data_IF_468300875232
#
_entry.id   IF_468300875232
#
_cell.length_a   1.000
_cell.length_b   1.000
_cell.length_c   1.000
_cell.angle_alpha   90.00
_cell.angle_beta   90.00
_cell.angle_gamma   90.00
#
_symmetry.space_group_name_H-M   'P 1'
#
loop_
_entity.id
_entity.type
_entity.pdbx_description
1 polymer ?
#
# COMPACT_ATOMS: atom_id res chain seq x y z
N UNK A 1 25.21 -8.56 0.67
CA UNK A 1 25.33 -8.91 -1.08
C UNK A 1 25.42 -7.51 -1.72
N UNK A 2 26.89 -7.51 -2.59
CA UNK A 2 27.09 -6.54 -3.06
C UNK A 2 26.45 -5.52 -3.50
N UNK A 3 26.76 -4.03 -3.79
CA UNK A 3 26.28 -2.97 -4.58
C UNK A 3 25.38 -3.60 -6.48
N UNK A 4 26.05 -4.57 -6.55
CA UNK A 4 25.60 -4.76 -8.12
C UNK A 4 25.03 -5.73 -7.90
N UNK A 5 24.88 -6.73 -7.09
CA UNK A 5 23.63 -7.92 -7.14
C UNK A 5 22.39 -7.08 -6.42
N UNK A 6 22.06 -5.83 -5.66
CA UNK A 6 21.19 -4.90 -5.26
C UNK A 6 20.68 -4.43 -6.53
N UNK A 7 21.30 -4.16 -7.54
CA UNK A 7 21.31 -3.43 -8.56
C UNK A 7 20.42 -4.48 -9.76
N UNK A 8 20.98 -5.89 -10.01
CA UNK A 8 20.47 -6.16 -10.84
C UNK A 8 19.14 -7.32 -10.47
N UNK A 9 18.85 -7.28 -8.85
CA UNK A 9 17.83 -7.41 -8.30
C UNK A 9 16.41 -6.87 -8.24
N UNK A 10 16.93 -5.30 -7.91
CA UNK A 10 16.01 -3.97 -8.28
C UNK A 10 15.33 -3.57 -9.68
N UNK A 11 16.29 -4.05 -10.58
CA UNK A 11 16.09 -3.81 -12.28
C UNK A 11 14.83 -5.11 -12.46
N UNK A 12 15.00 -6.12 -11.88
CA UNK A 12 14.55 -7.50 -12.26
C UNK A 12 12.95 -7.03 -11.72
N UNK A 13 12.99 -6.55 -10.43
CA UNK A 13 11.78 -6.00 -9.85
C UNK A 13 11.26 -5.23 -10.51
N UNK A 14 11.71 -4.06 -11.29
CA UNK A 14 10.91 -2.97 -11.31
C UNK A 14 9.82 -3.40 -13.01
N UNK A 15 11.25 -3.94 -13.95
CA UNK A 15 10.75 -4.51 -14.92
C UNK A 15 9.75 -5.20 -15.02
N UNK A 16 9.27 -6.32 -14.19
CA UNK A 16 8.04 -7.16 -13.49
C UNK A 16 7.10 -6.11 -12.94
N UNK A 17 7.27 -5.18 -12.47
CA UNK A 17 6.58 -4.41 -11.91
C UNK A 17 5.87 -3.51 -12.64
N UNK A 18 6.48 -3.21 -14.14
CA UNK A 18 6.07 -2.26 -15.31
C UNK A 18 5.34 -3.26 -16.45
N UNK A 19 5.89 -4.59 -16.09
CA UNK A 19 5.32 -5.39 -17.23
C UNK A 19 3.41 -5.87 -16.53
N UNK A 20 3.61 -5.79 -15.11
CA UNK A 20 1.87 -5.66 -14.74
C UNK A 20 1.45 -4.24 -14.40
N UNK A 21 2.20 -3.25 -15.11
CA UNK A 21 0.77 -2.17 -14.68
C UNK A 21 1.47 -1.11 -13.44
N UNK A 22 2.47 -1.48 -13.05
CA UNK A 22 2.66 -0.68 -11.53
C UNK A 22 3.46 0.24 -12.10
N UNK A 23 3.33 1.17 -11.78
CA UNK A 23 4.00 3.05 -12.22
C UNK A 23 4.50 3.62 -10.74
N UNK A 24 4.47 3.27 -9.76
CA UNK A 24 4.49 4.35 -8.83
C UNK A 24 5.53 3.41 -8.00
N UNK A 25 6.80 4.40 -7.87
CA UNK A 25 8.24 3.70 -6.90
C UNK A 25 8.22 4.23 -5.89
N UNK A 26 7.80 4.15 -4.86
CA UNK A 26 8.10 4.49 -3.33
C UNK A 26 9.14 4.45 -2.31
N UNK A 27 9.86 5.48 -2.06
CA UNK A 27 11.34 4.81 -1.18
C UNK A 27 11.05 6.20 -0.09
N UNK A 28 12.60 5.94 0.54
CA UNK A 28 12.35 7.10 1.55
C UNK A 28 14.09 7.62 1.63
N UNK A 29 14.57 8.90 1.95
CA UNK A 29 15.55 9.06 2.15
C UNK A 29 16.62 8.48 3.18
N UNK A 30 16.07 8.14 4.28
CA UNK A 30 16.41 7.31 5.58
C UNK A 30 16.64 5.42 5.12
N UNK A 31 15.97 5.01 3.95
CA UNK A 31 15.86 3.92 3.69
C UNK A 31 17.43 3.32 3.79
N UNK A 32 17.65 2.13 4.58
CA UNK A 32 19.37 1.69 4.46
C UNK A 32 20.26 2.87 4.56
N UNK A 33 19.87 4.08 5.21
CA UNK A 33 20.95 5.39 5.03
C UNK A 33 21.32 5.98 3.38
N UNK A 34 19.90 5.98 2.63
CA UNK A 34 19.67 6.34 1.63
C UNK A 34 20.19 5.18 0.46
N UNK A 35 20.64 3.98 1.18
CA UNK A 35 21.12 2.64 0.05
C UNK A 35 19.52 2.58 -0.73
N UNK A 36 18.64 2.61 -0.17
CA UNK A 36 17.62 2.52 -1.50
C UNK A 36 17.60 3.34 -2.63
N UNK A 37 17.67 4.85 -2.68
CA UNK A 37 17.12 5.47 -3.27
C UNK A 37 18.64 5.38 -4.24
N UNK A 38 19.94 5.13 -3.98
CA UNK A 38 20.89 4.74 -4.90
C UNK A 38 20.77 3.91 -5.96
N UNK A 39 20.37 2.58 -5.21
CA UNK A 39 20.37 1.43 -5.83
C UNK A 39 19.31 1.75 -7.15
N UNK A 40 18.01 2.39 -6.78
CA UNK A 40 16.53 3.17 -7.69
C UNK A 40 17.68 4.02 -8.86
N UNK A 41 18.25 4.59 -8.28
CA UNK A 41 19.28 5.87 -9.13
C UNK A 41 20.16 4.86 -10.12
N UNK A 42 20.70 4.03 -9.91
CA UNK A 42 21.54 3.62 -10.92
C UNK A 42 20.92 2.44 -11.52
N UNK A 43 19.58 2.22 -11.25
CA UNK A 43 18.68 0.92 -12.05
C UNK A 43 18.17 2.22 -12.99
N UNK A 44 17.65 3.42 -12.71
CA UNK A 44 16.97 4.50 -13.55
C UNK A 44 17.94 5.49 -14.32
N UNK A 45 19.12 5.41 -13.90
CA UNK A 45 20.32 6.09 -14.94
C UNK A 45 20.51 4.82 -16.33
N UNK A 46 20.43 3.49 -15.71
CA UNK A 46 20.52 2.72 -17.01
C UNK A 46 19.47 2.30 -17.75
N UNK A 47 17.77 2.64 -17.54
CA UNK A 47 16.66 2.52 -17.96
C UNK A 47 16.30 4.01 -18.21
N UNK A 48 16.56 5.32 -19.23
CA UNK A 48 16.18 6.28 -19.35
C UNK A 48 15.36 6.21 -19.61
N UNK A 49 14.29 5.31 -20.36
CA UNK A 49 13.06 5.27 -21.12
C UNK A 49 12.12 5.21 -20.02
N UNK A 50 12.55 4.73 -19.01
CA UNK A 50 11.42 4.17 -18.04
C UNK A 50 10.64 5.35 -17.15
N UNK A 51 11.48 6.51 -17.22
CA UNK A 51 11.00 7.82 -16.72
C UNK A 51 9.68 7.81 -17.33
N UNK A 52 9.12 7.85 -18.06
CA UNK A 52 8.47 8.21 -19.23
C UNK A 52 6.98 7.40 -18.15
N UNK A 53 7.07 6.31 -17.96
CA UNK A 53 6.23 5.75 -17.14
C UNK A 53 6.20 5.73 -15.53
N UNK A 54 7.13 5.66 -15.55
CA UNK A 54 7.14 5.37 -13.88
C UNK A 54 7.31 6.75 -12.82
N UNK A 55 6.73 7.19 -12.35
CA UNK A 55 6.12 7.93 -11.48
C UNK A 55 7.45 7.67 -9.97
N UNK A 56 8.47 8.83 -9.21
CA UNK A 56 8.90 8.79 -8.25
C UNK A 56 8.39 9.05 -7.40
N UNK A 57 8.24 8.46 -6.00
CA UNK A 57 7.70 9.38 -4.73
C UNK A 57 8.86 8.68 -3.72
N UNK A 58 9.28 9.90 -2.68
CA UNK A 58 10.05 9.34 -1.79
C UNK A 58 9.63 10.53 -0.26
N UNK A 59 10.14 10.28 0.49
CA UNK A 59 9.75 10.64 2.06
C UNK A 59 10.90 11.52 2.10
N UNK A 60 10.69 12.41 3.38
CA UNK A 60 11.46 12.95 4.16
C UNK A 60 11.20 13.39 5.43
N UNK A 61 12.09 13.57 6.53
CA UNK A 61 11.69 14.38 7.67
C UNK A 61 12.14 13.91 9.10
N UNK A 62 12.66 12.40 8.77
CA UNK A 62 13.09 11.59 10.00
C UNK A 62 14.80 11.98 10.54
N UNK A 63 15.31 12.23 11.42
CA UNK A 63 16.39 12.39 11.81
C UNK A 63 16.96 11.52 12.50
N UNK A 64 17.22 10.17 12.16
CA UNK A 64 18.19 9.17 12.56
C UNK A 64 19.48 9.48 13.31
N UNK A 65 19.61 9.04 14.95
CA UNK A 65 20.27 9.85 15.37
C UNK A 65 20.35 9.02 16.48
N UNK A 66 20.72 9.45 18.31
CA UNK A 66 20.70 8.72 19.05
C UNK A 66 19.52 9.08 20.30
N UNK A 67 18.53 9.79 19.41
CA UNK A 67 17.30 9.61 19.38
C UNK A 67 16.87 10.30 17.89
N UNK A 68 15.42 9.68 17.35
CA UNK A 68 14.56 9.86 16.65
C UNK A 68 14.27 11.07 16.34
N UNK A 69 14.50 11.93 16.11
CA UNK A 69 13.79 13.67 15.75
C UNK A 69 13.30 13.78 14.43
N UNK A 70 12.38 14.82 14.63
CA UNK A 70 11.61 15.33 13.34
C UNK A 70 12.04 16.54 12.44
N UNK A 71 11.94 16.90 11.37
CA UNK A 71 12.92 18.12 10.70
C UNK A 71 11.69 18.18 9.20
N UNK A 72 11.50 19.56 9.73
CA UNK A 72 10.38 20.00 8.09
C UNK A 72 10.42 21.40 7.95
N UNK A 73 11.19 22.14 8.66
CA UNK A 73 12.16 23.79 8.15
C UNK A 73 12.44 23.77 6.95
N UNK A 74 12.37 24.76 6.43
CA UNK A 74 12.23 25.27 4.69
C UNK A 74 14.35 24.65 4.33
N UNK A 75 14.95 24.80 5.07
CA UNK A 75 15.66 24.47 4.75
C UNK A 75 15.98 23.54 4.52
N UNK A 76 15.81 22.22 6.03
CA UNK A 76 15.82 20.97 5.87
C UNK A 76 14.86 20.57 4.60
N UNK A 77 14.05 20.72 4.50
CA UNK A 77 13.32 20.33 3.06
C UNK A 77 14.01 19.97 2.10
N UNK A 78 14.40 21.52 1.74
CA UNK A 78 15.65 21.97 0.49
C UNK A 78 16.43 20.66 0.40
N UNK A 79 17.21 20.90 1.55
CA UNK A 79 17.98 19.96 1.77
C UNK A 79 17.85 18.16 1.20
N UNK A 80 17.13 17.63 2.00
CA UNK A 80 16.44 16.76 1.64
C UNK A 80 16.17 16.07 0.50
N UNK A 81 15.29 17.22 -0.32
CA UNK A 81 15.04 16.93 -1.71
C UNK A 81 16.25 16.86 -2.86
N UNK A 82 17.50 18.01 -2.87
CA UNK A 82 18.14 17.79 -3.10
C UNK A 82 19.19 16.50 -2.96
N UNK A 83 19.87 16.13 -1.86
CA UNK A 83 20.02 14.72 -1.65
C UNK A 83 19.41 13.65 -2.20
N UNK A 84 18.10 13.64 -2.35
CA UNK A 84 17.27 12.84 -2.64
C UNK A 84 17.20 12.72 -4.42
N UNK A 85 17.13 13.75 -5.16
CA UNK A 85 17.11 13.71 -6.39
C UNK A 85 18.54 13.35 -6.63
N UNK A 86 19.91 13.75 -6.23
CA UNK A 86 20.86 13.61 -6.48
C UNK A 86 21.24 12.02 -6.16
N UNK A 87 20.97 10.67 -5.04
CA UNK A 87 21.06 9.94 -4.96
C UNK A 87 20.06 9.20 -5.78
N UNK A 88 18.88 9.13 -6.49
CA UNK A 88 18.15 8.80 -6.93
C UNK A 88 18.72 9.07 -8.80
N UNK A 89 19.58 9.95 -9.27
CA UNK A 89 20.33 10.46 -10.56
C UNK A 89 18.85 10.86 -11.05
N UNK A 90 17.44 11.65 -10.43
CA UNK A 90 16.53 11.96 -11.44
C UNK A 90 16.33 13.45 -11.13
N UNK A 91 15.82 14.78 -12.32
CA UNK A 91 15.55 15.77 -12.49
C UNK A 91 14.72 16.30 -11.49
N UNK A 92 13.50 15.48 -10.88
CA UNK A 92 12.43 15.73 -10.31
C UNK A 92 11.64 14.86 -9.79
N UNK A 93 11.22 14.87 -8.77
CA UNK A 93 10.01 13.67 -8.18
C UNK A 93 8.70 14.09 -8.16
N UNK A 94 8.12 13.00 -8.66
CA UNK A 94 6.58 12.96 -8.69
C UNK A 94 5.54 13.64 -7.47
N UNK A 95 6.50 13.19 -6.09
CA UNK A 95 5.83 13.24 -5.03
C UNK A 95 6.71 13.08 -3.77
N UNK A 96 6.49 13.95 -3.19
CA UNK A 96 7.82 14.12 -2.19
C UNK A 96 6.42 14.55 -0.58
N UNK A 97 6.76 13.10 -0.12
CA UNK A 97 6.21 12.74 1.53
C UNK A 97 6.37 13.14 2.90
N UNK A 98 5.71 13.67 3.58
CA UNK A 98 6.43 13.89 5.02
C UNK A 98 6.15 12.67 5.38
N UNK A 99 7.18 11.92 6.15
CA UNK A 99 7.77 10.50 6.66
C UNK A 99 6.79 10.67 7.90
N UNK A 100 7.24 11.31 8.98
CA UNK A 100 6.40 11.55 10.31
C UNK A 100 6.06 12.97 10.14
N UNK A 101 4.75 13.14 10.67
CA UNK A 101 4.18 14.54 10.95
C UNK A 101 5.61 14.96 12.10
N UNK A 102 6.13 15.77 12.01
CA UNK A 102 7.05 16.36 13.54
C UNK A 102 5.59 16.68 15.19
N UNK A 103 5.61 16.23 16.05
CA UNK A 103 5.00 16.02 17.06
C UNK A 103 5.06 17.43 17.86
N UNK A 104 5.99 18.46 17.37
CA UNK A 104 5.61 19.70 17.49
C UNK A 104 5.15 20.62 16.77
N UNK A 105 4.51 19.77 15.56
CA UNK A 105 3.46 20.50 14.33
C UNK A 105 2.20 19.89 14.47
N UNK A 106 1.85 19.58 15.63
CA UNK A 106 0.52 19.32 16.32
C UNK A 106 0.17 17.82 15.80
N UNK A 107 0.93 16.86 16.04
CA UNK A 107 -0.26 15.76 15.69
C UNK A 107 0.54 14.02 17.02
N UNK A 108 -0.33 13.96 17.58
CA UNK A 108 0.03 12.52 18.62
C UNK A 108 -0.24 11.44 17.46
N UNK A 109 0.40 10.35 17.78
CA UNK A 109 -0.07 9.15 18.15
C UNK A 109 0.25 7.82 18.46
N UNK A 110 0.79 7.21 19.44
CA UNK A 110 1.48 5.98 19.21
C UNK A 110 0.30 4.80 19.51
N UNK A 111 0.72 3.78 18.64
CA UNK A 111 -0.50 2.75 19.50
C UNK A 111 0.39 1.31 19.08
N UNK A 112 0.77 0.48 20.36
CA UNK A 112 0.73 -0.60 20.79
C UNK A 112 0.23 -1.64 19.32
N UNK A 113 0.84 -2.32 18.79
CA UNK A 113 -0.22 -3.78 18.27
C UNK A 113 0.20 -4.88 19.16
N UNK A 114 -1.36 -5.23 19.29
CA UNK A 114 -1.24 -6.97 19.87
C UNK A 114 -1.62 -7.49 19.49
N UNK A 115 -1.00 -8.59 19.03
CA UNK A 115 -1.21 -9.87 18.29
C UNK A 115 -2.77 -10.62 18.36
N UNK A 116 -3.82 -10.28 18.08
CA UNK A 116 -5.20 -10.25 18.77
C UNK A 116 -5.89 -11.60 17.86
N UNK A 117 -6.68 -12.53 18.72
CA UNK A 117 -7.44 -13.62 18.09
C UNK A 117 -8.13 -12.91 16.21
N UNK A 118 -8.56 -11.88 16.37
CA UNK A 118 -8.84 -11.07 15.25
C UNK A 118 -7.95 -11.28 13.34
N UNK A 119 -6.64 -11.20 14.19
CA UNK A 119 -5.31 -11.40 13.09
C UNK A 119 -5.77 -13.44 12.48
N UNK A 120 -5.61 -14.15 13.19
CA UNK A 120 -6.13 -15.38 12.79
C UNK A 120 -6.91 -16.12 12.67
N UNK A 121 -8.76 -14.91 12.41
CA UNK A 121 -9.61 -14.64 12.11
C UNK A 121 -9.85 -14.26 10.46
N UNK A 122 -9.00 -12.94 10.50
CA UNK A 122 -9.07 -12.64 8.92
C UNK A 122 -7.88 -12.89 8.15
N UNK A 123 -7.02 -13.80 8.68
CA UNK A 123 -6.14 -14.98 7.97
C UNK A 123 -6.53 -15.91 7.09
N UNK A 124 -7.69 -16.48 8.01
CA UNK A 124 -8.83 -17.58 7.68
C UNK A 124 -9.75 -17.44 6.91
N UNK A 125 -10.25 -16.51 6.37
CA UNK A 125 -11.07 -15.32 5.28
C UNK A 125 -10.40 -15.18 4.17
N UNK A 126 -9.10 -14.73 4.48
CA UNK A 126 -8.23 -14.46 3.55
C UNK A 126 -7.67 -15.58 2.44
N UNK A 127 -7.66 -17.10 3.70
CA UNK A 127 -6.75 -18.06 2.80
C UNK A 127 -8.09 -18.84 2.20
N UNK A 128 -9.44 -18.43 2.56
CA UNK A 128 -10.58 -19.38 2.19
C UNK A 128 -11.29 -18.48 0.81
N UNK A 129 -11.30 -17.04 0.89
CA UNK A 129 -11.25 -16.24 -0.32
C UNK A 129 -9.79 -16.79 -1.56
N UNK A 130 -9.11 -16.60 -0.69
CA UNK A 130 -7.71 -16.97 -2.02
C UNK A 130 -8.30 -18.64 -2.72
N UNK A 131 -8.60 -19.58 -1.78
CA UNK A 131 -8.76 -21.19 -2.05
C UNK A 131 -9.39 -20.96 -3.35
N UNK A 132 -11.09 -20.12 -3.22
CA UNK A 132 -12.45 -20.67 -3.95
C UNK A 132 -11.94 -19.47 -5.41
N UNK A 133 -11.02 -18.62 -5.13
CA UNK A 133 -10.64 -17.81 -6.65
C UNK A 133 -9.52 -18.33 -7.45
N UNK A 134 -8.71 -19.10 -6.73
CA UNK A 134 -7.10 -19.86 -6.99
C UNK A 134 -6.09 -18.66 -7.07
N UNK A 135 -6.19 -17.67 -6.29
CA UNK A 135 -4.86 -16.98 -6.65
C UNK A 135 -4.70 -16.72 -5.44
N UNK A 136 -2.89 -15.89 -5.17
CA UNK A 136 -2.77 -15.79 -3.96
C UNK A 136 -3.25 -14.91 -2.64
N UNK A 137 -2.90 -15.19 -1.55
CA UNK A 137 -3.55 -14.05 -0.42
C UNK A 137 -3.39 -13.60 -0.37
N UNK A 138 -1.95 -12.27 -1.03
CA UNK A 138 -2.07 -11.11 -0.96
C UNK A 138 -3.02 -10.53 -2.13
N UNK A 139 -2.85 -10.96 -3.05
CA UNK A 139 -3.99 -10.61 -4.17
C UNK A 139 -5.51 -10.36 -3.20
N UNK A 140 -5.91 -10.86 -2.75
CA UNK A 140 -7.45 -11.08 -1.71
C UNK A 140 -7.29 -9.30 -0.72
N UNK A 141 -5.64 -9.42 0.09
CA UNK A 141 -5.61 -8.52 0.64
C UNK A 141 -5.62 -6.91 -0.02
N UNK A 142 -5.04 -6.97 -1.33
CA UNK A 142 -4.62 -5.88 -2.23
C UNK A 142 -6.00 -5.79 -2.34
N UNK A 143 -7.07 -6.73 -3.29
CA UNK A 143 -8.22 -6.20 -3.50
C UNK A 143 -9.19 -5.80 -2.30
N UNK A 144 -8.98 -5.93 -1.49
CA UNK A 144 -9.80 -5.44 -0.29
C UNK A 144 -9.33 -4.41 -0.36
N UNK A 145 -8.36 -3.52 0.14
CA UNK A 145 -7.69 -2.64 -0.43
C UNK A 145 -7.93 -1.51 -1.03
N UNK A 146 -7.79 -2.09 -2.39
CA UNK A 146 -8.29 -1.31 -3.35
C UNK A 146 -10.03 -0.97 -3.47
N UNK A 147 -10.72 -2.06 -3.28
CA UNK A 147 -12.53 -1.45 -2.85
C UNK A 147 -12.70 -1.12 -1.62
N UNK A 148 -11.80 -0.82 -0.78
CA UNK A 148 -12.30 0.28 -0.19
C UNK A 148 -12.49 1.69 -0.93
N UNK A 149 -13.64 2.68 -0.26
CA UNK A 149 -14.16 3.91 -0.73
C UNK A 149 -13.13 5.36 -0.83
N UNK A 150 -11.99 4.53 0.45
CA UNK A 150 -10.96 5.84 0.52
C UNK A 150 -10.19 5.83 -0.43
N UNK A 151 -10.43 5.29 -1.11
CA UNK A 151 -9.41 4.98 -2.66
C UNK A 151 -7.95 4.50 -2.47
N UNK A 152 -7.69 3.49 -1.23
CA UNK A 152 -6.54 2.97 -1.03
C UNK A 152 -5.40 2.62 -2.07
N UNK A 153 -4.25 2.94 -2.08
CA UNK A 153 -3.16 2.61 -3.19
C UNK A 153 -2.52 2.27 -2.09
N UNK A 154 -2.35 0.65 -2.27
CA UNK A 154 -1.42 -0.09 -1.72
C UNK A 154 0.10 -0.03 -2.13
N UNK A 155 1.47 -0.19 -1.21
CA UNK A 155 2.65 0.11 -1.48
C UNK A 155 2.99 -1.30 -1.05
N UNK A 156 3.50 -2.04 -1.94
CA UNK A 156 3.76 -3.50 -1.89
C UNK A 156 5.18 -3.62 -2.00
N UNK A 157 6.25 -3.91 -0.82
CA UNK A 157 7.63 -4.22 -0.69
C UNK A 157 7.60 -5.54 -1.19
N UNK A 158 9.00 -5.87 -1.89
CA UNK A 158 9.44 -7.48 -1.89
C UNK A 158 10.45 -6.79 -3.35
N UNK A 159 11.50 -7.82 -2.76
CA UNK A 159 13.04 -7.78 -3.68
C UNK A 159 12.33 -8.84 -4.18
N UNK A 160 11.40 -10.05 -4.48
CA UNK A 160 11.78 -10.91 -5.36
C UNK A 160 10.86 -11.05 -6.19
N UNK A 161 11.13 -10.79 -7.93
CA UNK A 161 10.11 -10.61 -9.03
C UNK A 161 9.05 -11.62 -8.77
N UNK A 162 8.86 -12.86 -8.50
CA UNK A 162 7.99 -13.65 -9.08
C UNK A 162 7.00 -13.50 -7.80
N UNK A 163 6.83 -12.25 -6.68
CA UNK A 163 6.29 -12.27 -5.84
C UNK A 163 5.41 -10.93 -6.27
N UNK A 164 6.17 -10.07 -7.18
CA UNK A 164 5.47 -8.96 -7.91
C UNK A 164 4.67 -9.42 -8.97
N UNK A 165 5.02 -10.59 -9.65
CA UNK A 165 4.70 -11.04 -10.95
C UNK A 165 2.95 -11.67 -10.58
N UNK A 166 2.95 -12.04 -8.83
CA UNK A 166 2.08 -12.73 -8.14
C UNK A 166 0.70 -11.59 -8.19
N UNK A 167 0.92 -10.44 -8.24
CA UNK A 167 -0.05 -9.32 -8.00
C UNK A 167 -0.35 -8.94 -9.74
N UNK A 168 -0.50 -9.63 -10.50
CA UNK A 168 -1.43 -9.49 -11.56
C UNK A 168 -2.51 -9.66 -11.66
N UNK A 169 -2.48 -10.52 -10.40
CA UNK A 169 -3.68 -11.46 -10.33
C UNK A 169 -4.78 -10.57 -9.31
N UNK A 170 -4.15 -8.94 -8.91
CA UNK A 170 -5.11 -8.30 -8.19
C UNK A 170 -6.40 -7.72 -9.39
N UNK A 171 -6.44 -7.75 -10.53
CA UNK A 171 -7.55 -7.40 -11.41
C UNK A 171 -8.23 -8.75 -11.36
N UNK A 172 -8.16 -10.01 -11.60
CA UNK A 172 -8.85 -10.85 -11.59
C UNK A 172 -10.21 -10.75 -9.87
N UNK A 173 -8.87 -10.18 -9.06
CA UNK A 173 -9.70 -10.37 -7.40
C UNK A 173 -11.36 -9.90 -7.45
N UNK A 174 -12.26 -10.99 -7.47
CA UNK A 174 -13.59 -10.38 -7.58
C UNK A 174 -14.17 -10.20 -5.84
N UNK A 175 -14.02 -9.45 -5.03
CA UNK A 175 -14.81 -9.47 -3.87
C UNK A 175 -16.20 -9.17 -3.63
N UNK A 176 -17.10 -9.95 -3.20
CA UNK A 176 -18.52 -9.64 -3.21
C UNK A 176 -18.51 -8.50 -1.88
N UNK A 177 -20.04 -8.22 -2.08
CA UNK A 177 -20.10 -6.94 -0.78
C UNK A 177 -20.00 -7.99 0.66
N UNK A 178 -20.46 -8.86 0.80
CA UNK A 178 -20.31 -10.08 1.51
C UNK A 178 -19.18 -10.49 2.21
N UNK A 179 -18.13 -10.68 1.13
CA UNK A 179 -16.65 -11.24 1.94
C UNK A 179 -16.15 -9.71 1.65
N UNK A 180 -16.21 -8.94 1.52
CA UNK A 180 -15.57 -7.37 2.02
C UNK A 180 -15.90 -7.38 3.33
N UNK A 181 -17.40 -7.20 3.72
CA UNK A 181 -17.23 -6.68 5.28
C UNK A 181 -17.24 -7.89 6.20
N UNK A 182 -17.00 -9.47 5.49
CA UNK A 182 -16.92 -10.44 6.91
C UNK A 182 -15.45 -10.36 6.86
N UNK A 183 -14.36 -10.25 5.61
CA UNK A 183 -13.00 -9.58 6.50
C UNK A 183 -12.99 -8.31 6.98
N UNK A 184 -13.53 -7.05 6.49
CA UNK A 184 -13.96 -6.16 7.84
C UNK A 184 -14.12 -6.24 9.29
N UNK A 185 -14.98 -7.60 9.41
CA UNK A 185 -15.48 -7.87 10.94
C UNK A 185 -13.99 -8.36 11.02
N UNK A 186 -13.57 -9.51 10.42
CA UNK A 186 -12.72 -10.19 11.12
C UNK A 186 -11.35 -9.48 11.63
N UNK A 187 -11.56 -8.92 10.53
CA UNK A 187 -9.69 -7.89 10.69
C UNK A 187 -9.98 -6.61 12.62
N UNK A 188 -11.10 -6.33 12.67
CA UNK A 188 -11.82 -5.68 14.12
C UNK A 188 -12.07 -6.80 15.60
N UNK A 189 -11.82 -7.88 15.17
CA UNK A 189 -12.05 -9.14 16.29
C UNK A 189 -13.68 -8.97 16.55
N UNK A 190 -14.70 -8.53 15.15
CA UNK A 190 -16.58 -8.73 15.36
C UNK A 190 -16.42 -10.01 14.99
N UNK A 191 -17.81 -10.93 15.33
CA UNK A 191 -18.35 -12.19 15.38
C UNK A 191 -19.02 -11.23 13.47
N UNK A 192 -18.49 -12.10 12.55
CA UNK A 192 -19.02 -12.04 10.94
C UNK A 192 -20.46 -12.13 11.14
N UNK A 193 -21.04 -11.30 9.99
CA UNK A 193 -22.65 -11.63 9.84
C UNK A 193 -22.79 -12.70 9.46
N UNK A 194 -22.78 -13.93 10.43
CA UNK A 194 -23.66 -14.95 10.69
C UNK A 194 -25.01 -14.85 9.47
N UNK A 195 -24.63 -15.83 8.25
CA UNK A 195 -25.92 -16.08 7.31
C UNK A 195 -27.10 -16.29 8.65
N UNK A 196 -27.68 -15.55 8.83
CA UNK A 196 -29.16 -15.56 9.36
C UNK A 196 -30.33 -15.96 8.58
N UNK A 197 -30.28 -16.95 7.65
CA UNK A 197 -31.58 -17.29 6.84
C UNK A 197 -32.87 -17.08 8.35
N UNK A 198 -33.15 -15.88 8.07
CA UNK A 198 -34.43 -15.40 8.43
C UNK A 198 -34.75 -15.11 7.03
N UNK A 199 -35.91 -16.49 6.90
CA UNK A 199 -37.10 -16.85 6.52
C UNK A 199 -38.02 -15.16 6.06
N UNK A 200 -37.81 -14.67 4.72
CA UNK A 200 -38.63 -13.43 4.75
C UNK A 200 -40.01 -13.80 4.23
N UNK A 201 -41.00 -14.13 5.92
CA UNK A 201 -41.92 -14.47 5.46
C UNK A 201 -42.75 -12.96 4.79
N UNK A 202 -43.05 -13.20 3.87
CA UNK A 202 -43.73 -12.63 2.63
C UNK A 202 -45.16 -12.35 3.29
N UNK A 203 -45.48 -11.09 3.99
CA UNK A 203 -46.42 -10.31 4.42
C UNK A 203 -46.97 -9.64 3.43
N UNK A 204 -47.83 -9.62 2.93
CA UNK A 204 -48.71 -9.20 1.34
C UNK A 204 -49.53 -8.02 2.09
N UNK A 205 -49.08 -6.62 1.20
CA UNK A 205 -50.03 -5.80 1.12
C UNK A 205 -50.03 -4.64 1.57
N UNK A 206 -50.58 -3.44 1.32
CA UNK A 206 -50.70 -3.00 0.01
C UNK A 206 -50.07 -1.55 -0.10
N UNK A 207 -49.89 -1.21 -1.13
CA UNK A 207 -49.97 0.69 -1.33
C UNK A 207 -50.41 1.55 -0.63
N UNK A 208 -49.66 2.32 -0.66
CA UNK A 208 -50.14 3.89 -0.41
C UNK A 208 -48.99 5.22 0.51
N UNK A 209 -48.45 5.53 -0.08
CA UNK A 209 -48.25 7.23 0.06
C UNK A 209 -46.96 7.80 -0.23
N UNK A 210 -46.73 8.10 -0.86
CA UNK A 210 -46.24 9.77 -0.89
C UNK A 210 -44.45 9.53 -0.87
N UNK A 211 -43.41 10.57 -1.97
CA UNK A 211 -42.33 11.37 -1.24
C UNK A 211 -41.18 10.96 -0.14
N UNK A 212 -40.14 11.23 -0.49
CA UNK A 212 -39.30 12.56 -0.51
C UNK A 212 -37.61 12.09 -0.99
N UNK A 213 -37.09 12.58 -1.69
CA UNK A 213 -35.57 12.55 -2.02
C UNK A 213 -35.08 13.40 -1.37
N UNK A 214 -34.01 13.95 -0.58
CA UNK A 214 -32.79 14.67 -0.39
C UNK A 214 -31.70 14.06 -0.03
N UNK A 215 -30.31 14.53 0.33
CA UNK A 215 -29.98 15.55 -1.24
C UNK A 215 -28.96 14.31 -1.12
#
# INVERSE_FOLDING_TARGET
MGLGEDIAQAEAVIDTALRIGITLLDTADIYGGGASERVLGEVLAAHPSWRKELKVQTKFGIVLGSQTTYRQDGDYVSACVEASLNRLQVDRLDALLIHRPDPLAGGLFETDRETSDAIRAARAVVARIASEQAVAPAAVVLAWLTKHPAGIVPVVGSSNPDRIASYADLVSVSLSREQFYELYAAARGRPGFGRSRRAVRQRSRPCGGSLVCSP
#
